data_IF_994419442439
#
_entry.id   IF_994419442439
#
_cell.length_a   1.000
_cell.length_b   1.000
_cell.length_c   1.000
_cell.angle_alpha   90.00
_cell.angle_beta   90.00
_cell.angle_gamma   90.00
#
_symmetry.space_group_name_H-M   'P 1'
#
loop_
_entity.id
_entity.type
_entity.pdbx_description
1 polymer ?
#
# COMPACT_ATOMS: atom_id res chain seq x y z
N UNK A 1 -23.81 -6.68 -75.10
CA UNK A 1 -24.12 -7.29 -74.07
C UNK A 1 -23.06 -7.18 -72.98
N UNK A 2 -23.25 -6.23 -71.84
CA UNK A 2 -21.94 -6.87 -70.42
C UNK A 2 -21.75 -5.56 -69.56
N UNK A 3 -22.57 -5.44 -68.72
CA UNK A 3 -22.30 -5.48 -67.85
C UNK A 3 -21.51 -3.88 -66.93
N UNK A 4 -21.90 -2.56 -66.51
CA UNK A 4 -21.60 -1.93 -65.41
C UNK A 4 -21.97 -2.71 -64.47
N UNK A 5 -21.58 -3.07 -63.39
CA UNK A 5 -21.79 -3.67 -61.62
C UNK A 5 -21.07 -2.93 -60.58
N UNK A 6 -21.20 -2.64 -59.59
CA UNK A 6 -20.85 -2.56 -58.61
C UNK A 6 -19.52 -1.81 -58.31
N UNK A 7 -19.98 -0.38 -58.18
CA UNK A 7 -19.31 0.74 -57.53
C UNK A 7 -19.87 1.63 -56.72
N UNK A 8 -21.18 1.14 -56.63
CA UNK A 8 -22.41 2.36 -55.69
C UNK A 8 -22.33 1.50 -54.12
N UNK A 9 -22.25 0.37 -54.00
CA UNK A 9 -22.35 -0.65 -52.63
C UNK A 9 -21.33 0.41 -51.37
N UNK A 10 -19.64 -0.04 -52.09
CA UNK A 10 -18.72 0.48 -51.22
C UNK A 10 -18.65 2.06 -50.64
N UNK A 11 -19.18 3.00 -51.60
CA UNK A 11 -19.15 4.37 -51.06
C UNK A 11 -20.56 4.70 -49.96
N UNK A 12 -21.80 3.56 -50.14
CA UNK A 12 -22.66 3.96 -49.31
C UNK A 12 -22.28 3.47 -47.99
N UNK A 13 -21.45 2.37 -48.46
CA UNK A 13 -21.64 1.33 -46.79
C UNK A 13 -19.87 2.00 -45.88
N UNK A 14 -19.36 2.70 -46.41
CA UNK A 14 -17.75 3.83 -46.32
C UNK A 14 -18.59 5.02 -45.39
N UNK A 15 -19.85 5.76 -46.31
CA UNK A 15 -20.17 6.40 -45.52
C UNK A 15 -21.18 6.48 -44.26
N UNK A 16 -22.02 5.10 -44.51
CA UNK A 16 -22.73 4.55 -42.96
C UNK A 16 -21.40 4.39 -42.03
N UNK A 17 -20.36 3.84 -42.57
CA UNK A 17 -19.49 3.32 -41.13
C UNK A 17 -18.76 4.51 -40.78
N UNK A 18 -19.05 5.54 -41.49
CA UNK A 18 -18.40 7.15 -41.20
C UNK A 18 -19.05 7.78 -39.94
N UNK A 19 -20.64 7.45 -40.40
CA UNK A 19 -22.05 8.37 -39.36
C UNK A 19 -21.71 7.28 -37.76
N UNK A 20 -21.75 6.35 -38.14
CA UNK A 20 -21.92 5.44 -36.96
C UNK A 20 -20.31 5.44 -35.66
N UNK A 21 -19.21 5.34 -37.00
CA UNK A 21 -17.91 5.44 -35.61
C UNK A 21 -17.96 6.49 -35.42
N UNK A 22 -18.13 8.01 -35.56
CA UNK A 22 -18.14 9.48 -35.07
C UNK A 22 -18.73 9.25 -33.92
N UNK A 23 -20.11 9.33 -33.31
CA UNK A 23 -20.72 9.17 -32.15
C UNK A 23 -20.25 7.89 -31.39
N UNK A 24 -19.92 6.96 -32.16
CA UNK A 24 -19.57 5.70 -31.12
C UNK A 24 -18.13 6.44 -30.45
N UNK A 25 -17.00 7.03 -31.18
CA UNK A 25 -15.91 7.77 -30.71
C UNK A 25 -16.41 8.91 -29.90
N UNK A 26 -17.32 9.73 -30.27
CA UNK A 26 -17.28 9.81 -28.95
C UNK A 26 -17.47 10.12 -27.67
N UNK A 27 -18.72 8.71 -27.94
CA UNK A 27 -18.75 7.95 -26.92
C UNK A 27 -17.92 7.50 -25.75
N UNK A 28 -17.41 7.02 -26.79
CA UNK A 28 -15.65 6.10 -26.02
C UNK A 28 -14.98 7.56 -25.15
N UNK A 29 -14.66 8.23 -25.91
CA UNK A 29 -14.00 9.77 -25.39
C UNK A 29 -14.63 10.65 -24.32
N UNK A 30 -16.16 10.75 -24.10
CA UNK A 30 -16.88 10.79 -23.09
C UNK A 30 -15.90 9.91 -21.80
N UNK A 31 -16.19 8.49 -21.95
CA UNK A 31 -16.60 7.29 -21.04
C UNK A 31 -15.24 7.31 -20.49
N UNK A 32 -14.01 8.08 -21.52
CA UNK A 32 -12.71 7.51 -21.44
C UNK A 32 -11.89 8.76 -19.84
N UNK A 33 -13.11 10.27 -20.46
CA UNK A 33 -12.91 11.21 -19.72
C UNK A 33 -13.70 11.34 -18.59
N UNK A 34 -15.04 10.80 -18.03
CA UNK A 34 -15.50 10.77 -17.00
C UNK A 34 -14.60 9.60 -16.32
N UNK A 35 -13.82 8.42 -16.92
CA UNK A 35 -12.99 7.16 -16.32
C UNK A 35 -11.49 8.24 -15.96
N UNK A 36 -11.49 9.17 -16.54
CA UNK A 36 -10.37 10.31 -16.07
C UNK A 36 -10.55 11.07 -14.56
N UNK A 37 -12.04 11.64 -14.93
CA UNK A 37 -12.87 12.41 -13.60
C UNK A 37 -12.69 11.59 -13.00
N UNK A 38 -13.50 10.28 -13.06
CA UNK A 38 -13.42 9.82 -11.50
C UNK A 38 -11.72 8.82 -11.12
N UNK A 39 -10.68 8.95 -11.76
CA UNK A 39 -9.28 8.46 -11.43
C UNK A 39 -9.07 9.48 -10.44
N UNK A 40 -9.20 10.85 -11.20
CA UNK A 40 -8.03 11.89 -10.66
C UNK A 40 -8.84 13.67 -10.21
N UNK A 41 -10.45 13.30 -10.03
CA UNK A 41 -11.15 14.29 -9.06
C UNK A 41 -11.26 13.61 -7.21
N UNK A 42 -11.11 14.80 -6.91
CA UNK A 42 -10.81 14.53 -5.12
C UNK A 42 -12.30 14.58 -4.60
N UNK A 43 -13.84 13.58 -5.25
CA UNK A 43 -14.78 13.40 -4.79
C UNK A 43 -14.86 11.58 -3.29
N UNK A 44 -14.97 12.39 -2.84
CA UNK A 44 -15.37 11.46 -1.61
C UNK A 44 -14.02 11.55 -0.68
N UNK A 45 -13.93 11.03 0.52
CA UNK A 45 -12.64 10.55 1.67
C UNK A 45 -12.74 9.32 1.24
N UNK A 46 -11.72 8.40 1.20
CA UNK A 46 -11.29 7.35 0.71
C UNK A 46 -9.89 7.16 2.02
N UNK A 47 -10.38 6.15 2.89
CA UNK A 47 -8.99 5.92 3.76
C UNK A 47 -8.98 4.47 3.91
N UNK A 48 -7.47 3.90 4.08
CA UNK A 48 -7.10 2.38 3.93
C UNK A 48 -6.05 2.36 5.14
N UNK A 49 -6.13 1.38 5.37
CA UNK A 49 -5.46 0.68 6.67
C UNK A 49 -3.90 -0.06 5.75
N UNK A 50 -2.75 0.40 5.90
CA UNK A 50 -1.93 -0.56 5.47
C UNK A 50 -0.85 -0.87 6.04
N UNK A 51 -1.14 -2.35 6.23
CA UNK A 51 -0.82 -3.49 6.92
C UNK A 51 0.56 -4.26 6.21
N UNK A 52 1.58 -4.32 7.19
CA UNK A 52 2.86 -4.87 7.26
C UNK A 52 2.70 -5.65 7.70
N UNK A 53 2.83 -7.63 7.38
CA UNK A 53 2.66 -8.72 7.61
C UNK A 53 4.37 -9.72 7.03
N UNK A 54 4.64 -10.36 8.37
CA UNK A 54 5.46 -11.36 7.52
C UNK A 54 4.90 -12.90 7.60
N UNK A 55 3.35 -12.96 7.23
CA UNK A 55 2.56 -14.19 6.83
C UNK A 55 3.31 -14.73 5.85
N UNK A 56 3.60 -16.30 6.52
CA UNK A 56 3.91 -16.94 4.75
C UNK A 56 2.41 -17.44 5.17
N UNK A 57 2.15 -18.35 3.94
CA UNK A 57 0.99 -18.23 3.26
C UNK A 57 0.49 -19.70 4.43
N UNK A 58 -0.52 -19.76 5.25
CA UNK A 58 -1.62 -20.51 5.99
C UNK A 58 -0.79 -20.19 7.59
N UNK A 59 -0.32 -19.26 8.01
CA UNK A 59 0.30 -19.56 9.60
C UNK A 59 -0.66 -18.23 10.03
N UNK A 60 -1.08 -17.87 11.36
CA UNK A 60 -1.03 -17.20 11.84
C UNK A 60 -0.08 -15.64 12.35
N UNK A 61 -0.62 -14.91 11.61
CA UNK A 61 0.40 -13.79 11.29
C UNK A 61 -0.12 -12.23 12.35
N UNK A 62 1.05 -11.71 12.24
CA UNK A 62 0.73 -10.58 13.27
C UNK A 62 1.26 -9.69 12.36
N UNK A 63 0.52 -8.51 12.31
CA UNK A 63 0.69 -6.77 11.78
C UNK A 63 1.59 -6.27 12.80
N UNK A 64 3.35 -6.07 11.87
CA UNK A 64 4.47 -5.47 12.18
C UNK A 64 4.18 -4.10 12.25
N UNK A 65 3.64 -3.50 11.16
CA UNK A 65 3.25 -2.11 10.57
C UNK A 65 2.05 -2.02 10.44
N UNK A 66 1.24 -0.84 10.80
CA UNK A 66 -0.10 -0.35 10.55
C UNK A 66 -0.06 0.92 10.93
N UNK A 67 -0.67 1.63 9.39
CA UNK A 67 -0.57 2.93 9.00
C UNK A 67 -1.56 2.96 8.60
N UNK A 68 -2.88 3.70 9.01
CA UNK A 68 -3.90 4.92 8.74
C UNK A 68 -3.48 5.45 7.35
N UNK A 69 -3.98 5.68 6.61
CA UNK A 69 -3.83 7.22 5.43
C UNK A 69 -5.10 7.07 4.54
N UNK A 70 -5.42 8.76 4.48
CA UNK A 70 -6.27 8.86 3.53
C UNK A 70 -5.88 9.46 2.43
N UNK A 71 -6.28 8.91 1.25
CA UNK A 71 -6.30 9.47 -0.06
C UNK A 71 -6.61 10.64 -0.76
N UNK A 72 -5.06 11.40 -0.40
CA UNK A 72 -5.58 12.74 -0.91
C UNK A 72 -4.41 13.27 0.15
N UNK A 73 -3.99 12.66 1.03
CA UNK A 73 -2.66 13.29 2.14
C UNK A 73 -3.24 12.71 3.32
N UNK A 74 -2.20 12.41 4.44
CA UNK A 74 -2.51 12.32 5.81
C UNK A 74 -1.77 10.52 5.79
N UNK A 75 -0.63 10.74 7.08
CA UNK A 75 -0.24 9.24 6.82
C UNK A 75 -0.55 9.28 8.63
N UNK A 76 -0.71 7.81 9.55
CA UNK A 76 -1.02 8.03 10.63
C UNK A 76 -0.92 6.73 11.12
N UNK A 77 0.73 6.86 11.61
CA UNK A 77 1.53 5.43 12.08
C UNK A 77 0.78 4.67 13.54
N UNK A 78 0.34 3.75 13.53
CA UNK A 78 -0.37 2.96 15.24
C UNK A 78 0.99 1.96 15.42
N UNK A 79 1.63 2.07 16.09
CA UNK A 79 2.68 1.74 17.28
C UNK A 79 1.56 -0.04 17.17
N UNK A 80 2.39 -1.25 16.95
CA UNK A 80 1.84 -2.28 16.76
C UNK A 80 1.72 -2.50 18.37
N UNK A 81 1.91 -2.03 19.58
CA UNK A 81 1.88 -2.54 20.82
C UNK A 81 0.98 -2.01 21.60
N UNK A 82 0.30 -0.75 20.67
CA UNK A 82 -0.64 -0.26 21.14
C UNK A 82 -1.72 -1.20 21.62
N UNK A 83 -2.63 -0.60 22.97
CA UNK A 83 -3.10 -1.39 23.83
C UNK A 83 -4.48 -0.63 23.52
N UNK A 84 -5.22 -1.72 22.97
CA UNK A 84 -6.59 -1.26 22.42
C UNK A 84 -7.75 -2.50 22.75
N UNK A 85 -9.12 -1.74 23.12
CA UNK A 85 -10.16 -3.17 23.08
C UNK A 85 -10.49 -3.60 21.79
N UNK A 86 -10.10 -4.67 21.73
CA UNK A 86 -10.52 -5.63 20.34
C UNK A 86 -11.68 -6.31 20.15
N UNK A 87 -12.52 -5.55 19.01
CA UNK A 87 -14.02 -6.07 19.31
C UNK A 87 -14.14 -7.08 19.20
N UNK A 88 -14.86 -7.97 19.93
CA UNK A 88 -14.92 -9.54 20.19
C UNK A 88 -13.98 -10.50 20.07
N UNK A 89 -12.63 -9.62 21.00
CA UNK A 89 -11.47 -10.42 21.33
C UNK A 89 -11.49 -10.02 23.05
N UNK A 90 -11.28 -8.47 23.41
CA UNK A 90 -11.11 -7.94 24.26
C UNK A 90 -9.46 -7.48 24.64
N UNK A 91 -9.46 -6.80 25.39
CA UNK A 91 -7.93 -5.80 25.28
C UNK A 91 -6.82 -6.64 25.35
N UNK A 92 -5.79 -5.73 24.21
CA UNK A 92 -4.45 -6.61 24.00
C UNK A 92 -4.18 -5.96 23.42
N UNK A 93 -2.60 -6.10 22.85
CA UNK A 93 -1.79 -4.85 21.50
C UNK A 93 -2.82 -5.26 20.22
N UNK A 94 -2.95 -4.23 19.24
CA UNK A 94 -3.84 -3.71 18.26
C UNK A 94 -2.92 -4.78 17.19
N UNK A 95 -1.49 -5.54 17.63
CA UNK A 95 -1.45 -6.40 16.04
C UNK A 95 -2.01 -7.54 16.61
N UNK A 96 -2.59 -8.07 17.41
CA UNK A 96 -3.19 -9.16 18.09
C UNK A 96 -4.64 -9.21 17.12
N UNK A 97 -5.06 -8.30 16.68
CA UNK A 97 -6.34 -7.73 15.73
C UNK A 97 -6.10 -8.76 14.22
N UNK A 98 -4.88 -8.43 14.45
CA UNK A 98 -4.22 -9.41 12.83
C UNK A 98 -4.65 -10.76 12.89
N UNK A 99 -3.58 -11.33 13.71
CA UNK A 99 -3.95 -12.75 14.45
C UNK A 99 -5.27 -13.46 14.87
N UNK A 100 -5.93 -12.08 15.01
CA UNK A 100 -7.08 -13.13 15.52
C UNK A 100 -8.44 -12.90 14.36
N UNK A 101 -8.26 -12.09 13.84
CA UNK A 101 -9.37 -11.64 12.79
C UNK A 101 -8.74 -11.11 11.22
N UNK A 102 -7.87 -11.03 11.40
CA UNK A 102 -7.23 -10.43 10.18
C UNK A 102 -6.81 -8.88 9.81
N UNK A 103 -7.20 -8.88 8.48
CA UNK A 103 -7.12 -7.60 8.15
C UNK A 103 -8.42 -7.08 8.46
N UNK A 104 -9.62 -7.46 8.73
CA UNK A 104 -10.47 -6.90 8.65
C UNK A 104 -10.80 -6.47 9.97
N UNK A 105 -10.81 -6.93 10.95
CA UNK A 105 -10.56 -7.56 12.85
C UNK A 105 -9.96 -6.04 12.87
N UNK A 106 -8.57 -6.08 11.73
CA UNK A 106 -7.56 -5.11 11.88
C UNK A 106 -8.08 -3.37 11.61
N UNK A 107 -8.53 -3.50 10.51
CA UNK A 107 -9.53 -2.47 10.40
C UNK A 107 -10.42 -1.80 11.51
N UNK A 108 -11.12 -2.60 11.68
CA UNK A 108 -11.94 -2.40 12.49
C UNK A 108 -11.52 -1.78 14.29
N UNK A 109 -10.52 -2.40 14.44
CA UNK A 109 -9.76 -1.49 15.85
C UNK A 109 -8.86 -0.73 15.27
N UNK A 110 -8.45 -0.25 14.34
CA UNK A 110 -8.04 1.09 14.29
C UNK A 110 -9.39 2.35 13.51
N UNK A 111 -9.99 1.80 13.58
CA UNK A 111 -11.69 2.40 13.09
C UNK A 111 -11.82 2.51 14.42
N UNK A 112 -12.05 1.49 15.83
CA UNK A 112 -12.19 1.58 17.14
C UNK A 112 -11.62 2.96 17.89
N UNK A 113 -10.32 2.38 17.83
CA UNK A 113 -9.22 3.45 18.18
C UNK A 113 -9.20 4.87 17.75
N UNK A 114 -9.40 5.14 16.79
CA UNK A 114 -9.03 6.88 16.14
C UNK A 114 -10.76 7.21 15.70
N UNK A 115 -11.72 6.28 15.93
CA UNK A 115 -13.11 7.21 15.77
C UNK A 115 -13.50 7.32 14.35
N UNK A 116 -12.75 7.53 13.32
CA UNK A 116 -12.83 7.63 11.60
C UNK A 116 -13.22 6.40 11.11
N UNK A 117 -14.09 6.64 9.95
CA UNK A 117 -14.35 4.99 8.81
C UNK A 117 -13.22 5.30 8.29
N UNK A 118 -13.09 3.53 8.08
CA UNK A 118 -12.21 3.32 7.19
C UNK A 118 -12.74 2.15 6.23
N UNK A 119 -12.45 2.53 4.85
CA UNK A 119 -13.24 1.98 3.59
C UNK A 119 -12.44 0.69 3.43
N UNK A 120 -10.92 0.84 3.69
CA UNK A 120 -10.37 -0.38 3.03
C UNK A 120 -8.66 -0.44 3.94
N UNK A 121 -8.47 -2.00 3.51
CA UNK A 121 -7.31 -2.32 3.53
C UNK A 121 -6.10 -2.77 2.95
N UNK A 122 -5.13 -2.73 2.80
CA UNK A 122 -3.96 -3.38 1.99
C UNK A 122 -3.06 -4.30 3.01
N UNK A 123 -2.87 -5.33 2.64
CA UNK A 123 -1.65 -6.03 3.17
C UNK A 123 -0.61 -6.68 2.06
N UNK A 124 0.39 -5.87 2.51
CA UNK A 124 1.86 -6.07 2.03
C UNK A 124 2.49 -7.14 2.75
N UNK A 125 2.83 -8.53 1.56
CA UNK A 125 2.90 -9.66 2.20
C UNK A 125 4.69 -9.54 1.91
N UNK A 126 5.29 -9.82 2.87
CA UNK A 126 7.07 -9.50 2.80
C UNK A 126 7.68 -10.17 1.97
N UNK A 127 7.32 -11.46 1.69
CA UNK A 127 7.91 -12.52 0.91
C UNK A 127 7.14 -12.35 -0.79
N UNK A 128 6.77 -11.53 -1.24
CA UNK A 128 6.01 -10.58 -1.93
C UNK A 128 6.75 -9.80 -2.50
N UNK A 129 7.53 -9.29 -1.67
CA UNK A 129 8.49 -7.92 -1.74
C UNK A 129 9.22 -7.89 -3.25
N UNK A 130 10.18 -9.26 -2.68
CA UNK A 130 10.98 -9.32 -3.86
C UNK A 130 10.57 -8.99 -5.00
N UNK A 131 9.29 -9.71 -5.67
CA UNK A 131 8.82 -9.50 -6.65
C UNK A 131 8.59 -8.38 -7.20
N UNK A 132 8.09 -7.34 -6.27
CA UNK A 132 7.18 -5.93 -6.38
C UNK A 132 9.20 -5.23 -7.08
N UNK A 133 9.69 -5.32 -5.97
CA UNK A 133 11.11 -4.57 -5.85
C UNK A 133 11.91 -4.74 -7.34
N UNK A 134 11.89 -6.33 -7.93
CA UNK A 134 12.64 -6.81 -9.32
C UNK A 134 11.37 -6.13 -10.59
N UNK A 135 10.37 -5.93 -10.20
CA UNK A 135 9.30 -5.57 -11.17
C UNK A 135 10.18 -4.01 -11.02
N UNK A 136 10.48 -3.63 -10.07
CA UNK A 136 10.28 -1.95 -10.15
C UNK A 136 12.18 -1.75 -10.88
N UNK A 137 12.63 -2.63 -11.01
CA UNK A 137 13.85 -2.73 -11.48
C UNK A 137 14.84 -2.32 -10.39
N UNK A 138 14.52 -2.52 -8.74
CA UNK A 138 15.71 -2.28 -8.05
C UNK A 138 14.55 -1.16 -6.96
N UNK A 139 15.54 -1.28 -5.65
CA UNK A 139 14.88 0.02 -4.84
C UNK A 139 15.72 0.76 -3.90
N UNK A 140 16.21 2.29 -4.18
CA UNK A 140 16.94 2.69 -3.36
C UNK A 140 16.57 2.95 -1.82
N UNK A 141 17.40 2.88 -0.69
CA UNK A 141 17.63 2.52 0.64
C UNK A 141 18.68 3.13 1.55
N UNK A 142 18.75 4.22 2.40
CA UNK A 142 19.64 4.30 2.96
C UNK A 142 19.82 3.31 4.45
N UNK A 143 20.72 2.48 4.19
CA UNK A 143 21.34 1.24 5.26
C UNK A 143 22.10 1.73 6.35
N UNK A 144 21.55 2.21 7.42
CA UNK A 144 22.54 2.69 8.41
C UNK A 144 23.60 2.12 8.77
N UNK A 145 23.84 0.66 9.09
CA UNK A 145 24.40 0.08 9.37
C UNK A 145 24.86 -1.16 8.36
N UNK A 146 26.08 -1.94 8.43
CA UNK A 146 26.01 -3.05 6.95
C UNK A 146 24.73 -4.13 7.58
N UNK A 147 24.39 -4.76 6.46
CA UNK A 147 23.89 -6.05 7.01
C UNK A 147 24.52 -7.11 6.71
N UNK A 148 24.71 -8.37 7.61
CA UNK A 148 25.05 -9.64 7.40
C UNK A 148 24.04 -10.31 7.57
N UNK A 149 23.64 -11.55 6.47
CA UNK A 149 22.22 -12.33 7.29
C UNK A 149 21.85 -13.15 6.12
N UNK A 150 21.86 -14.35 6.28
CA UNK A 150 21.49 -15.58 5.55
C UNK A 150 19.79 -16.10 5.44
N UNK A 151 19.09 -15.89 4.68
CA UNK A 151 17.81 -16.23 3.94
C UNK A 151 18.10 -16.90 2.74
N UNK A 152 16.95 -17.83 2.86
CA UNK A 152 16.88 -18.76 1.72
C UNK A 152 17.68 -19.98 1.06
N UNK A 153 18.79 -20.19 2.45
CA UNK A 153 20.04 -20.69 2.47
C UNK A 153 21.27 -19.73 1.78
N UNK A 154 21.09 -18.27 1.17
CA UNK A 154 22.11 -17.90 1.11
C UNK A 154 22.67 -16.86 1.41
N UNK A 155 23.74 -16.35 1.81
CA UNK A 155 24.59 -15.26 2.50
C UNK A 155 23.99 -13.77 2.03
N UNK A 156 23.85 -12.93 2.37
CA UNK A 156 23.58 -11.57 1.67
C UNK A 156 24.30 -10.67 3.04
N UNK A 157 25.10 -9.85 1.74
CA UNK A 157 25.84 -8.58 2.79
C UNK A 157 25.21 -7.42 1.53
N UNK A 158 24.68 -6.18 2.66
CA UNK A 158 24.23 -4.91 2.33
C UNK A 158 25.57 -4.26 2.86
N UNK A 159 26.08 -3.91 2.14
CA UNK A 159 27.23 -2.21 3.17
C UNK A 159 26.10 -1.28 3.65
N UNK A 160 26.46 -0.51 4.31
CA UNK A 160 26.31 1.09 4.33
C UNK A 160 26.19 2.06 3.73
N UNK A 161 25.09 2.65 3.72
CA UNK A 161 24.67 4.03 2.75
C UNK A 161 23.85 3.81 2.41
N UNK A 162 23.41 5.05 1.36
CA UNK A 162 22.47 5.12 -0.03
C UNK A 162 22.85 3.48 -1.03
N UNK A 163 22.15 2.83 -0.86
CA UNK A 163 22.12 1.45 -1.86
C UNK A 163 20.91 1.11 -2.93
N UNK A 164 21.46 1.11 -3.85
CA UNK A 164 19.98 0.18 -4.60
C UNK A 164 20.23 -0.79 -4.30
N UNK A 165 18.88 -1.61 -4.37
CA UNK A 165 18.58 -3.03 -3.78
C UNK A 165 17.65 -3.64 -4.57
N UNK A 166 18.55 -4.64 -5.34
CA UNK A 166 17.53 -5.94 -5.63
C UNK A 166 16.28 -6.43 -5.27
N UNK A 167 15.33 -7.38 -5.40
CA UNK A 167 14.61 -7.51 -4.57
C UNK A 167 14.75 -8.86 -3.59
N UNK A 168 16.28 -9.73 -3.72
CA UNK A 168 16.51 -10.14 -2.80
C UNK A 168 17.25 -9.81 -1.57
N UNK A 169 17.81 -8.75 -1.89
CA UNK A 169 18.56 -7.39 -1.40
C UNK A 169 17.24 -6.73 -0.31
N UNK A 170 16.35 -6.49 -0.88
CA UNK A 170 15.18 -5.79 0.07
C UNK A 170 14.32 -6.49 0.27
N UNK A 171 14.20 -8.06 0.54
CA UNK A 171 13.81 -9.03 1.49
C UNK A 171 15.08 -9.52 2.35
N UNK A 172 16.11 -9.72 2.38
CA UNK A 172 17.08 -9.13 3.01
C UNK A 172 16.91 -8.09 3.84
N UNK A 173 16.73 -7.00 4.02
CA UNK A 173 16.81 -5.66 4.38
C UNK A 173 15.57 -5.96 5.45
N UNK A 174 14.37 -6.24 4.70
CA UNK A 174 13.08 -5.90 5.99
C UNK A 174 12.84 -7.14 6.50
N UNK A 175 13.89 -8.39 6.55
CA UNK A 175 13.92 -9.43 7.21
C UNK A 175 14.83 -9.82 8.50
N UNK A 176 16.06 -8.87 8.02
CA UNK A 176 17.65 -8.21 9.05
C UNK A 176 16.75 -8.24 10.56
N UNK A 177 17.49 -8.87 11.34
CA UNK A 177 16.85 -9.44 12.83
C UNK A 177 18.12 -8.84 13.67
N UNK A 178 19.31 -8.39 13.14
CA UNK A 178 20.45 -8.23 14.13
C UNK A 178 20.16 -6.53 14.56
N UNK A 179 21.74 -6.23 15.65
CA UNK A 179 21.80 -5.27 15.90
C UNK A 179 21.37 -5.08 17.69
N UNK A 180 21.58 -4.00 18.54
CA UNK A 180 21.10 -3.76 19.79
C UNK A 180 19.92 -4.02 19.95
N UNK A 181 19.35 -2.95 19.20
CA UNK A 181 17.65 -3.41 18.82
C UNK A 181 16.86 -4.14 18.25
N UNK A 182 17.56 -5.63 18.47
CA UNK A 182 16.86 -6.20 17.15
C UNK A 182 15.37 -5.99 16.61
N UNK A 183 14.53 -6.10 17.29
CA UNK A 183 13.08 -6.30 17.30
C UNK A 183 12.22 -4.47 16.95
N UNK A 184 12.52 -3.66 17.60
CA UNK A 184 12.48 -2.28 17.62
C UNK A 184 13.17 -1.86 16.37
N UNK A 185 14.56 -1.66 15.76
CA UNK A 185 14.81 -1.60 14.65
C UNK A 185 14.55 -2.31 13.59
N UNK A 186 13.86 -3.31 14.04
CA UNK A 186 13.12 -3.86 12.80
C UNK A 186 11.77 -3.09 12.43
N UNK A 187 11.24 -3.05 13.21
CA UNK A 187 9.47 -2.16 13.21
C UNK A 187 9.75 -0.90 12.12
N UNK A 188 11.39 0.01 12.49
CA UNK A 188 11.56 0.97 12.36
C UNK A 188 11.78 0.67 10.41
N UNK A 189 12.92 0.06 10.76
CA UNK A 189 12.69 -0.44 9.01
C UNK A 189 11.82 -0.72 7.94
N UNK A 190 11.39 -1.87 8.68
CA UNK A 190 10.00 -2.47 7.69
C UNK A 190 9.19 -1.07 7.40
N UNK A 191 8.79 0.12 8.59
CA UNK A 191 8.41 1.35 8.18
C UNK A 191 9.12 2.11 7.13
N UNK A 192 9.95 2.01 7.00
CA UNK A 192 10.94 3.02 6.23
C UNK A 192 11.09 2.62 4.54
N UNK A 193 10.83 1.17 4.77
CA UNK A 193 10.71 0.37 2.95
C UNK A 193 9.66 0.04 2.63
N UNK A 194 8.58 0.46 3.34
CA UNK A 194 6.83 0.59 3.00
C UNK A 194 7.19 1.66 2.67
N UNK A 195 7.67 3.16 3.29
CA UNK A 195 7.86 4.30 2.33
C UNK A 195 8.39 4.92 1.22
N UNK A 196 9.53 4.03 1.53
CA UNK A 196 10.33 4.18 -0.05
C UNK A 196 10.01 3.55 -0.93
N UNK A 197 9.65 1.98 -0.93
CA UNK A 197 9.08 1.19 -1.93
C UNK A 197 7.44 2.07 -2.49
N UNK A 198 6.58 2.81 -1.94
CA UNK A 198 5.97 3.71 -2.13
C UNK A 198 6.05 4.67 -3.33
N UNK A 199 7.52 5.31 -2.44
CA UNK A 199 7.55 6.46 -3.41
C UNK A 199 8.35 6.03 -4.49
N UNK A 200 9.21 4.92 -4.80
CA UNK A 200 9.76 4.40 -5.64
C UNK A 200 9.12 4.09 -6.90
N UNK A 201 7.73 3.27 -6.29
CA UNK A 201 6.88 2.69 -7.39
C UNK A 201 6.04 3.75 -7.69
N UNK A 202 6.17 4.63 -7.88
CA UNK A 202 5.13 5.96 -8.25
C UNK A 202 6.77 7.15 -8.38
N UNK A 203 7.99 6.76 -9.19
CA UNK A 203 9.16 7.67 -9.85
C UNK A 203 8.62 7.82 -10.95
N UNK A 204 8.89 8.79 -11.57
CA UNK A 204 9.06 8.98 -13.19
C UNK A 204 9.79 7.76 -14.22
N UNK A 205 10.99 7.55 -13.32
CA UNK A 205 12.21 6.33 -13.79
C UNK A 205 11.12 4.86 -14.24
N UNK A 206 10.25 4.95 -13.35
CA UNK A 206 8.99 3.51 -12.92
C UNK A 206 7.95 3.48 -14.14
N UNK A 207 7.76 4.50 -14.81
CA UNK A 207 6.61 4.99 -15.84
C UNK A 207 6.35 3.68 -16.85
N UNK A 208 7.91 3.31 -17.28
CA UNK A 208 7.70 2.52 -18.50
C UNK A 208 7.83 1.11 -17.72
N UNK A 209 7.91 0.84 -16.39
CA UNK A 209 7.77 -0.52 -16.09
C UNK A 209 6.40 -0.77 -15.11
N UNK A 210 5.85 0.13 -14.69
CA UNK A 210 4.43 0.46 -14.23
C UNK A 210 3.36 -0.61 -14.47
N UNK A 211 3.30 -1.21 -15.81
CA UNK A 211 2.67 -2.52 -16.37
C UNK A 211 2.57 -3.53 -15.16
N UNK A 212 4.09 -3.72 -15.33
CA UNK A 212 5.21 -4.89 -14.93
C UNK A 212 4.78 -4.94 -13.07
N UNK A 213 5.10 -3.60 -12.47
CA UNK A 213 5.15 -2.93 -11.36
C UNK A 213 3.69 -3.27 -10.59
N UNK A 214 2.45 -2.42 -11.33
CA UNK A 214 1.13 -2.70 -10.76
C UNK A 214 0.37 -4.40 -10.55
N UNK A 215 1.34 -5.56 -12.02
CA UNK A 215 1.49 -6.61 -12.07
C UNK A 215 1.51 -7.60 -10.71
N UNK A 216 2.96 -6.96 -10.40
CA UNK A 216 3.25 -7.91 -9.57
C UNK A 216 3.16 -7.22 -8.02
N UNK A 217 2.73 -6.24 -7.66
CA UNK A 217 2.10 -5.43 -6.58
C UNK A 217 0.75 -6.48 -6.57
N UNK A 218 -0.49 -5.91 -7.77
CA UNK A 218 -1.78 -6.95 -7.55
C UNK A 218 -1.34 -8.43 -6.80
N UNK A 219 -0.53 -9.18 -7.52
CA UNK A 219 -0.24 -10.74 -7.27
C UNK A 219 0.13 -10.51 -5.50
N UNK A 220 1.16 -9.15 -5.07
CA UNK A 220 1.29 -9.90 -4.20
C UNK A 220 0.94 -9.14 -2.65
N UNK A 221 -0.19 -8.43 -3.05
CA UNK A 221 -1.16 -7.53 -1.39
C UNK A 221 -2.50 -8.18 -1.64
N UNK A 222 -2.83 -8.19 -0.31
CA UNK A 222 -3.95 -8.87 -0.29
C UNK A 222 -5.17 -7.42 0.27
N UNK A 223 -6.07 -7.16 -0.47
CA UNK A 223 -6.86 -5.89 -0.17
C UNK A 223 -8.39 -6.21 -0.77
N UNK A 224 -9.13 -5.55 -0.17
CA UNK A 224 -10.58 -5.69 -0.46
C UNK A 224 -11.35 -4.50 -1.68
N UNK A 225 -10.38 -3.87 -2.09
CA UNK A 225 -10.36 -2.88 -2.54
C UNK A 225 -10.31 -3.47 -4.40
N UNK A 226 -11.41 -3.33 -5.55
CA UNK A 226 -11.09 -3.89 -6.78
C UNK A 226 -10.18 -3.19 -7.33
N UNK A 227 -9.50 -3.68 -8.83
CA UNK A 227 -8.72 -3.11 -9.52
C UNK A 227 -8.84 -1.57 -9.47
N UNK A 228 -9.70 -1.09 -9.52
CA UNK A 228 -10.61 0.42 -10.41
C UNK A 228 -10.04 1.39 -9.15
N UNK A 229 -10.45 0.83 -7.42
CA UNK A 229 -10.60 1.31 -6.70
C UNK A 229 -9.48 1.55 -6.34
N UNK A 230 -8.28 0.58 -6.17
CA UNK A 230 -7.01 0.51 -5.92
C UNK A 230 -6.25 1.85 -6.85
N UNK A 231 -6.26 1.49 -7.72
CA UNK A 231 -5.68 2.35 -8.83
C UNK A 231 -5.80 3.81 -8.93
N UNK A 232 -7.34 4.45 -8.25
CA UNK A 232 -7.93 5.10 -7.87
C UNK A 232 -6.92 6.19 -6.39
N UNK A 233 -7.09 5.47 -5.51
CA UNK A 233 -5.96 5.64 -4.19
C UNK A 233 -4.83 5.28 -4.93
N UNK A 234 -3.68 5.02 -5.66
CA UNK A 234 -2.48 4.93 -5.68
C UNK A 234 -2.43 6.46 -5.94
N UNK A 235 -3.11 6.64 -7.54
CA UNK A 235 -2.98 8.05 -7.95
C UNK A 235 -3.09 9.45 -7.02
N UNK A 236 -4.59 8.84 -6.52
CA UNK A 236 -4.57 10.46 -5.30
C UNK A 236 -3.46 10.17 -4.32
N UNK A 237 -3.55 9.02 -3.56
CA UNK A 237 -1.91 9.38 -2.70
C UNK A 237 -0.67 10.01 -3.00
N UNK A 238 -0.38 9.55 -4.74
CA UNK A 238 0.53 10.09 -5.23
C UNK A 238 0.58 11.43 -5.83
N UNK A 239 -0.30 12.13 -5.93
CA UNK A 239 -0.69 13.37 -6.62
C UNK A 239 -0.56 14.48 -5.19
N UNK A 240 -0.78 13.76 -4.23
CA UNK A 240 -0.98 14.30 -2.59
C UNK A 240 0.72 14.04 -2.52
N UNK A 241 1.87 13.96 -2.44
CA UNK A 241 3.19 12.99 -2.27
C UNK A 241 2.46 12.71 -1.02
N UNK A 242 3.57 11.14 -0.83
CA UNK A 242 3.64 10.79 0.15
C UNK A 242 4.45 10.84 1.11
N UNK A 243 3.99 11.63 2.64
CA UNK A 243 4.34 12.09 3.74
C UNK A 243 5.02 11.46 4.85
N UNK A 244 5.36 11.57 5.50
CA UNK A 244 5.84 10.72 7.11
C UNK A 244 4.97 11.03 7.49
N UNK A 245 4.40 9.74 8.18
CA UNK A 245 3.55 9.26 9.03
C UNK A 245 3.82 9.91 10.36
N UNK A 246 2.84 10.26 10.72
CA UNK A 246 2.73 11.09 12.05
C UNK A 246 2.60 9.38 13.07
N UNK A 247 2.97 9.62 13.77
CA UNK A 247 2.96 8.68 15.25
C UNK A 247 1.63 9.26 16.17
N UNK A 248 0.65 7.81 16.30
CA UNK A 248 -0.38 7.91 17.05
C UNK A 248 0.21 8.35 18.58
N UNK A 249 -0.24 9.34 19.16
CA UNK A 249 0.32 9.78 20.49
C UNK A 249 -0.02 8.50 21.76
N UNK A 250 1.27 8.64 22.50
CA UNK A 250 1.38 7.45 24.02
C UNK A 250 2.47 7.82 24.05
N UNK A 251 2.63 6.57 25.37
CA UNK A 251 3.72 6.55 25.65
C UNK A 251 4.06 4.27 26.39
N UNK A 252 5.16 4.29 26.19
CA UNK A 252 5.94 2.76 26.32
C UNK A 252 5.57 2.87 28.07
N UNK A 253 4.68 1.92 28.17
CA UNK A 253 4.54 1.49 29.83
C UNK A 253 4.57 -0.16 29.83
N UNK A 254 4.88 -0.75 30.78
CA UNK A 254 4.74 -2.03 31.62
C UNK A 254 3.34 -2.11 32.14
N UNK A 255 2.83 -3.17 31.95
CA UNK A 255 1.62 -3.32 32.74
C UNK A 255 1.82 -5.32 33.10
N UNK A 256 1.96 -5.12 33.91
CA UNK A 256 2.10 -6.75 34.74
C UNK A 256 3.27 -7.51 33.70
N UNK A 257 4.42 -6.59 33.62
CA UNK A 257 5.76 -6.93 33.07
C UNK A 257 5.86 -7.08 31.56
N UNK A 258 4.55 -6.70 31.02
CA UNK A 258 4.78 -6.69 29.59
C UNK A 258 4.43 -5.32 29.00
N UNK A 259 5.07 -4.88 28.01
CA UNK A 259 5.36 -3.56 27.46
C UNK A 259 4.37 -3.35 26.48
N UNK A 260 3.50 -2.48 26.91
CA UNK A 260 2.55 -1.75 26.07
C UNK A 260 3.18 -0.50 25.49
N UNK A 261 2.50 0.21 24.40
CA UNK A 261 1.87 1.36 23.76
C UNK A 261 0.66 1.82 24.51
N UNK A 262 1.11 2.80 25.70
CA UNK A 262 -0.73 3.08 25.97
C UNK A 262 -0.74 4.40 25.19
N UNK A 263 -1.68 4.27 24.30
CA UNK A 263 -2.38 5.49 24.15
C UNK A 263 -2.54 6.69 24.82
N UNK A 264 -2.40 8.57 24.13
CA UNK A 264 -3.13 9.23 25.11
C UNK A 264 -4.22 9.58 23.69
N UNK A 265 -5.42 9.60 24.21
CA UNK A 265 -6.85 9.35 23.53
C UNK A 265 -6.96 11.18 23.21
N UNK A 266 -6.59 12.09 23.88
CA UNK A 266 -6.70 13.59 24.21
C UNK A 266 -6.28 14.19 22.83
N UNK A 267 -4.63 13.83 23.18
CA UNK A 267 -3.88 13.95 21.95
C UNK A 267 -3.66 13.14 20.57
N UNK A 268 -4.33 11.97 20.37
CA UNK A 268 -4.87 10.94 19.88
C UNK A 268 -6.22 11.62 18.71
N UNK A 269 -6.77 12.26 19.08
CA UNK A 269 -8.32 12.98 18.52
C UNK A 269 -7.53 14.19 17.86
N UNK A 270 -7.08 14.57 18.78
CA UNK A 270 -6.26 16.40 17.81
C UNK A 270 -5.65 15.68 16.30
N UNK A 271 -4.41 14.45 16.83
CA UNK A 271 -3.85 14.22 15.61
C UNK A 271 -4.46 13.47 14.22
N UNK A 272 -5.42 12.50 15.22
CA UNK A 272 -6.70 12.04 13.97
C UNK A 272 -6.79 13.52 13.18
N UNK A 273 -7.85 14.41 13.63
CA UNK A 273 -8.44 14.92 13.07
C UNK A 273 -7.72 16.19 12.28
N UNK A 274 -6.62 16.00 12.57
CA UNK A 274 -5.98 17.12 11.39
C UNK A 274 -5.07 15.83 10.55
N UNK A 275 -4.77 14.69 10.13
CA UNK A 275 -3.48 14.03 9.59
C UNK A 275 -4.84 13.05 9.12
N UNK A 276 -5.97 12.55 9.26
CA UNK A 276 -6.72 11.76 8.78
C UNK A 276 -7.99 12.08 8.89
N UNK A 277 -8.10 13.10 9.79
CA UNK A 277 -10.04 14.25 9.20
C UNK A 277 -10.67 13.59 8.39
#
# INVERSE_FOLDING_TARGET
MGMKVFKAGRAVEERRRGRVLRPALLILLLLFLLLLAYLFLPFGTQRAVLLGSDASAGGASRADTIVLTKAGGGMLAVPRDTLVDIPGVGEDKINAAFAAGGPGLTTETVESLTGVPVDDYVVVNFGGVKDIVDAMGGITLEVNEPIEVGIEGRRVFIPAGTRELDGFEALAFVRYRGGPTADIGRIGRQQRFLRELAQESTSPSNLTRLPATAGATWRNIDTNMNPLQAARFAIRTRLSGIEEAELYPGAPQYIEGISYWVPDKGAGDEVVARTVG
#
